data_IF_435740241824
#
_entry.id   IF_435740241824
#
_cell.length_a   1.000
_cell.length_b   1.000
_cell.length_c   1.000
_cell.angle_alpha   90.00
_cell.angle_beta   90.00
_cell.angle_gamma   90.00
#
_symmetry.space_group_name_H-M   'P 1'
#
loop_
_entity.id
_entity.type
_entity.pdbx_description
1 polymer ?
#
# COMPACT_ATOMS: atom_id res chain seq x y z
N UNK A 1 -8.17 -15.50 14.92
CA UNK A 1 -8.32 -14.27 13.66
C UNK A 1 -7.92 -13.40 14.26
N UNK A 2 -6.48 -12.97 14.00
CA UNK A 2 -5.83 -11.44 14.39
C UNK A 2 -6.94 -10.17 14.57
N UNK A 3 -7.24 -10.27 16.46
CA UNK A 3 -8.22 -8.62 16.50
C UNK A 3 -7.48 -7.70 15.62
N UNK A 4 -7.96 -6.99 14.39
CA UNK A 4 -7.38 -6.14 13.72
C UNK A 4 -7.64 -4.52 13.93
N UNK A 5 -6.93 -4.01 15.19
CA UNK A 5 -7.30 -2.46 15.55
C UNK A 5 -6.81 -2.01 13.70
N UNK A 6 -8.11 -1.33 13.69
CA UNK A 6 -8.37 -0.13 12.08
C UNK A 6 -6.55 0.45 11.68
N UNK A 7 -6.00 -0.31 10.85
CA UNK A 7 -4.82 0.09 10.41
C UNK A 7 -4.71 1.80 10.06
N UNK A 8 -3.65 2.38 10.62
CA UNK A 8 -3.93 3.99 10.75
C UNK A 8 -2.58 4.37 9.57
N UNK A 9 -1.85 3.34 9.19
CA UNK A 9 -0.30 3.48 8.57
C UNK A 9 -0.82 2.79 7.40
N UNK A 10 -0.78 2.83 6.40
CA UNK A 10 -1.36 2.03 5.06
C UNK A 10 -0.49 2.23 3.55
N UNK A 11 0.24 1.45 3.14
CA UNK A 11 0.85 1.63 1.97
C UNK A 11 0.22 0.84 0.76
N UNK A 12 -0.62 1.45 -0.40
CA UNK A 12 -0.79 0.88 -1.57
C UNK A 12 -0.05 0.88 -2.04
N UNK A 13 -0.38 -0.81 -2.82
CA UNK A 13 0.50 -1.02 -3.74
C UNK A 13 -0.42 -1.11 -5.24
N UNK A 14 -1.61 -0.28 -5.54
CA UNK A 14 -2.85 -0.52 -5.87
C UNK A 14 -3.36 0.48 -6.59
N UNK A 15 -3.07 1.20 -7.60
CA UNK A 15 -4.06 2.57 -7.93
C UNK A 15 -5.80 2.55 -7.47
N UNK A 16 -5.88 1.49 -7.88
CA UNK A 16 -7.47 1.58 -7.65
C UNK A 16 -8.14 1.73 -6.26
N UNK A 17 -7.45 1.29 -5.42
CA UNK A 17 -7.79 0.80 -3.62
C UNK A 17 -7.03 2.01 -3.14
N UNK A 18 -6.03 3.25 -3.81
CA UNK A 18 -5.37 3.93 -3.62
C UNK A 18 -6.86 4.84 -3.12
N UNK A 19 -7.20 5.23 -4.64
CA UNK A 19 -8.55 5.76 -5.23
C UNK A 19 -9.71 5.93 -4.13
N UNK A 20 -9.98 4.38 -4.18
CA UNK A 20 -11.10 4.00 -2.96
C UNK A 20 -10.88 4.35 -1.62
N UNK A 21 -9.53 4.66 -1.39
CA UNK A 21 -9.31 5.05 -0.05
C UNK A 21 -9.52 6.42 0.40
N UNK A 22 -9.13 7.27 -0.69
CA UNK A 22 -9.66 8.65 -0.86
C UNK A 22 -10.92 9.36 -1.13
N UNK A 23 -12.07 8.08 -2.09
CA UNK A 23 -13.29 8.30 -1.83
C UNK A 23 -14.15 8.06 -0.51
N UNK A 24 -13.61 7.11 0.14
CA UNK A 24 -13.74 6.48 1.43
C UNK A 24 -13.97 7.69 2.41
N UNK A 25 -12.24 8.80 2.75
CA UNK A 25 -12.77 9.28 3.77
C UNK A 25 -11.25 8.82 4.26
N UNK A 26 -10.38 7.84 4.01
CA UNK A 26 -9.59 7.29 4.51
C UNK A 26 -7.97 7.65 3.88
N UNK A 27 -8.10 8.57 2.99
CA UNK A 27 -6.61 8.84 2.35
C UNK A 27 -5.92 9.67 3.14
N UNK A 28 -6.36 10.37 4.48
CA UNK A 28 -5.28 10.41 5.83
C UNK A 28 -4.26 9.23 6.12
N UNK A 29 -4.67 7.78 5.97
CA UNK A 29 -3.92 7.16 6.36
C UNK A 29 -3.14 6.52 5.43
N UNK A 30 -3.20 7.15 3.94
CA UNK A 30 -1.70 6.29 3.08
C UNK A 30 -0.91 6.95 3.54
N UNK A 31 0.22 6.31 3.62
CA UNK A 31 2.01 6.80 4.05
C UNK A 31 2.61 6.67 2.80
N UNK A 32 2.46 5.62 1.73
CA UNK A 32 2.91 5.57 0.30
C UNK A 32 2.07 4.79 -0.71
N UNK A 33 2.42 5.09 -1.85
CA UNK A 33 1.86 4.59 -2.97
C UNK A 33 2.96 4.02 -3.90
N UNK A 34 2.07 3.88 -5.21
CA UNK A 34 2.72 3.57 -6.10
C UNK A 34 3.25 4.80 -7.43
N UNK A 35 4.06 4.29 -8.18
CA UNK A 35 4.33 5.27 -8.72
C UNK A 35 3.15 5.88 -10.10
N UNK A 36 2.63 5.02 -10.52
CA UNK A 36 0.95 4.67 -10.88
C UNK A 36 -0.61 5.38 -10.06
N UNK A 37 0.11 5.42 -8.69
CA UNK A 37 -0.92 6.71 -8.29
C UNK A 37 -1.23 7.48 -8.40
N UNK A 38 -2.17 8.23 -9.34
CA UNK A 38 -1.54 9.61 -9.90
C UNK A 38 -3.04 9.68 -9.25
N UNK A 39 -4.26 9.77 -9.09
CA UNK A 39 -5.61 10.39 -9.07
C UNK A 39 -6.05 10.07 -7.40
N UNK A 40 -6.70 10.95 -6.53
CA UNK A 40 -7.00 12.02 -6.99
C UNK A 40 -5.41 12.90 -6.97
N UNK A 41 -4.82 13.44 -7.75
CA UNK A 41 -3.78 14.28 -8.15
C UNK A 41 -3.30 14.87 -7.14
N UNK A 42 -4.29 15.81 -6.80
CA UNK A 42 -3.82 16.63 -5.47
C UNK A 42 -3.34 16.02 -3.88
N UNK A 43 -4.60 14.71 -3.76
CA UNK A 43 -4.41 13.92 -2.77
C UNK A 43 -2.69 13.23 -2.82
N UNK A 44 -2.81 12.53 -4.33
CA UNK A 44 -1.42 11.66 -4.03
C UNK A 44 -0.03 12.52 -4.25
N UNK A 45 -0.21 13.53 -4.96
CA UNK A 45 1.34 14.06 -5.47
C UNK A 45 2.19 14.52 -3.97
N UNK A 46 1.54 14.44 -3.03
CA UNK A 46 2.50 14.98 -1.46
C UNK A 46 3.08 13.40 -0.90
N UNK A 47 2.60 11.98 -1.56
CA UNK A 47 2.57 10.75 -0.64
C UNK A 47 4.52 10.39 -1.55
N UNK A 48 4.66 9.71 -0.50
CA UNK A 48 6.50 9.12 -0.80
C UNK A 48 5.58 7.83 -1.78
N UNK A 49 6.57 7.67 -2.72
CA UNK A 49 6.43 6.80 -4.00
C UNK A 49 6.89 5.46 -3.60
N UNK A 50 7.04 4.43 -3.71
CA UNK A 50 7.47 2.98 -3.11
C UNK A 50 7.98 2.04 -4.31
N UNK A 51 7.25 3.13 -5.97
CA UNK A 51 7.95 2.34 -6.80
C UNK A 51 6.89 1.44 -7.61
N UNK A 52 6.94 0.72 -8.66
CA UNK A 52 5.52 0.62 -9.55
C UNK A 52 5.01 -0.89 -8.83
N UNK A 53 4.05 -1.38 -9.59
CA UNK A 53 3.07 -2.32 -8.44
C UNK A 53 3.78 -3.68 -8.72
N UNK A 54 4.39 -3.84 -9.86
CA UNK A 54 5.31 -5.53 -9.67
C UNK A 54 6.54 -5.36 -9.52
N UNK A 55 7.92 -4.00 -8.86
CA UNK A 55 8.53 -3.99 -8.70
C UNK A 55 8.37 -2.59 -7.48
N UNK A 56 7.56 -2.92 -6.33
CA UNK A 56 7.67 -2.29 -4.91
C UNK A 56 9.42 -2.32 -4.73
N UNK A 57 9.73 -1.17 -3.99
CA UNK A 57 10.97 -1.00 -3.42
C UNK A 57 10.61 -1.00 -1.58
N UNK A 58 11.08 -2.83 -0.88
CA UNK A 58 10.36 -2.93 -0.05
C UNK A 58 11.44 -2.80 1.32
N UNK A 59 12.36 -2.00 1.06
CA UNK A 59 12.98 -1.26 2.19
C UNK A 59 12.34 0.11 1.96
N UNK A 60 12.38 1.21 0.97
CA UNK A 60 11.08 2.05 1.32
C UNK A 60 10.15 1.93 1.68
N UNK A 61 9.48 0.45 1.03
CA UNK A 61 7.85 0.52 2.60
C UNK A 61 8.13 0.07 3.54
N UNK A 62 8.76 -0.75 4.28
CA UNK A 62 9.64 -1.06 5.36
C UNK A 62 9.60 0.63 6.30
N UNK A 63 10.95 1.40 5.88
CA UNK A 63 11.02 2.56 6.08
C UNK A 63 9.78 3.29 6.76
N UNK A 64 8.66 3.02 5.60
CA UNK A 64 7.52 4.05 6.15
C UNK A 64 6.94 3.33 7.64
N UNK A 65 6.86 2.23 7.88
CA UNK A 65 6.44 1.82 8.96
C UNK A 65 5.12 1.54 9.04
N UNK A 66 4.68 1.34 7.99
CA UNK A 66 3.15 0.53 7.18
C UNK A 66 2.30 -0.51 8.47
N UNK A 67 1.34 -0.01 8.99
CA UNK A 67 0.25 -1.48 9.75
C UNK A 67 0.10 -2.05 8.49
N UNK A 68 -0.67 -1.83 7.34
CA UNK A 68 -0.51 -2.64 6.38
C UNK A 68 -0.17 -2.41 5.20
N UNK A 69 -0.01 -3.01 3.98
CA UNK A 69 0.20 -3.05 2.56
C UNK A 69 -1.39 -3.55 1.72
N UNK A 70 -1.79 -2.43 0.95
CA UNK A 70 -2.52 -3.33 0.24
C UNK A 70 -2.29 -3.64 -1.03
N UNK A 71 -2.30 -4.91 -1.56
CA UNK A 71 -2.16 -6.22 -2.99
C UNK A 71 -3.18 -6.35 -3.53
N UNK A 72 -2.60 -6.56 -4.72
CA UNK A 72 -3.66 -7.15 -5.69
C UNK A 72 -3.26 -8.57 -6.08
N UNK A 73 -3.51 -9.73 -6.33
CA UNK A 73 -2.86 -10.59 -6.66
C UNK A 73 -2.59 -10.98 -8.28
N UNK A 74 -3.25 -9.98 -9.27
CA UNK A 74 -2.98 -9.73 -10.89
C UNK A 74 -1.55 -8.81 -11.04
N UNK A 75 -1.50 -7.61 -9.79
CA UNK A 75 -0.67 -6.28 -10.23
C UNK A 75 0.77 -6.86 -9.30
N UNK A 76 0.21 -7.25 -8.09
CA UNK A 76 1.54 -7.45 -7.30
C UNK A 76 2.18 -8.92 -7.31
N UNK A 77 3.54 -8.94 -7.45
CA UNK A 77 4.48 -10.40 -7.44
C UNK A 77 4.00 -11.30 -5.85
N UNK A 78 4.05 -12.26 -6.05
CA UNK A 78 3.43 -13.11 -4.90
C UNK A 78 5.07 -13.25 -4.28
N UNK A 79 5.78 -13.19 -4.86
CA UNK A 79 6.97 -13.09 -3.58
C UNK A 79 7.87 -11.78 -3.10
N UNK A 80 7.26 -10.74 -3.69
CA UNK A 80 7.41 -9.64 -3.18
C UNK A 80 6.13 -9.01 -1.52
N UNK A 81 5.16 -9.78 -2.36
CA UNK A 81 3.96 -10.03 -0.48
C UNK A 81 4.93 -10.65 0.18
N UNK A 82 4.86 -12.21 -0.23
CA UNK A 82 6.04 -12.83 1.05
C UNK A 82 7.25 -12.34 1.75
N UNK A 83 7.76 -11.51 0.83
CA UNK A 83 8.65 -10.37 1.65
C UNK A 83 8.26 -9.52 2.56
N UNK A 84 7.34 -8.79 2.68
CA UNK A 84 6.93 -8.01 3.54
C UNK A 84 6.06 -8.68 4.72
N UNK A 85 5.85 -9.44 4.84
CA UNK A 85 5.07 -10.68 5.61
C UNK A 85 6.40 -11.63 6.25
N UNK A 86 7.36 -12.06 5.55
CA UNK A 86 8.54 -12.03 6.56
C UNK A 86 9.00 -11.07 7.22
N UNK A 87 8.72 -9.85 7.27
CA UNK A 87 9.29 -8.86 7.35
C UNK A 87 8.41 -7.99 8.69
N UNK A 88 7.35 -9.13 9.21
CA UNK A 88 6.00 -8.66 10.30
C UNK A 88 5.28 -7.72 9.50
N UNK A 89 5.29 -7.22 8.42
CA UNK A 89 4.22 -5.96 7.89
C UNK A 89 2.91 -7.19 7.57
N UNK A 90 1.89 -7.03 8.03
CA UNK A 90 0.54 -7.29 7.50
C UNK A 90 0.39 -6.75 6.50
N UNK A 91 -0.47 -7.90 5.21
CA UNK A 91 -0.12 -7.34 3.96
C UNK A 91 -1.87 -8.04 3.97
N UNK A 92 -2.98 -7.13 2.88
CA UNK A 92 -3.77 -7.54 2.57
C UNK A 92 -4.09 -7.93 0.60
N UNK A 93 -4.26 -8.86 0.54
CA UNK A 93 -4.16 -9.18 -1.19
C UNK A 93 -6.04 -9.30 -1.44
N UNK A 94 -5.93 -8.48 -2.79
CA UNK A 94 -7.21 -8.52 -3.25
C UNK A 94 -7.69 -9.51 -4.80
N UNK A 95 -8.40 -10.14 -4.81
CA UNK A 95 -8.34 -10.75 -6.00
C UNK A 95 -9.09 -10.21 -7.25
#
# INVERSE_FOLDING_TARGET
>A
MKDRAAARRIVSLVPSLSEALFALGLGDRLVGVTDWCVHPRALVAPLPKVGGTKNPSLARIAELAPDLVLANREENRRRDVEALEARGIDVWVTY
#
